data_IF_079584916506
#
_entry.id   IF_079584916506
#
_cell.length_a   1.000
_cell.length_b   1.000
_cell.length_c   1.000
_cell.angle_alpha   90.00
_cell.angle_beta   90.00
_cell.angle_gamma   90.00
#
_symmetry.space_group_name_H-M   'P 1'
#
loop_
_entity.id
_entity.type
_entity.pdbx_description
1 polymer ?
#
# COMPACT_ATOMS: atom_id res chain seq x y z
N UNK A 1 58.06 60.25 -34.09
CA UNK A 1 58.10 59.05 -33.87
C UNK A 1 57.48 58.41 -32.21
N UNK A 2 56.10 58.76 -32.19
CA UNK A 2 55.21 59.17 -31.18
C UNK A 2 54.22 58.67 -31.46
N UNK A 3 53.54 57.48 -31.68
CA UNK A 3 52.57 57.23 -32.05
C UNK A 3 51.89 56.08 -32.51
N UNK A 4 52.65 54.89 -32.05
CA UNK A 4 52.53 53.74 -32.32
C UNK A 4 51.92 52.50 -30.97
N UNK A 5 52.19 52.99 -29.83
CA UNK A 5 52.33 52.57 -28.49
C UNK A 5 50.64 52.22 -27.72
N UNK A 6 50.13 53.13 -28.23
CA UNK A 6 48.49 53.43 -27.64
C UNK A 6 47.72 52.41 -28.01
N UNK A 7 47.67 51.33 -28.87
CA UNK A 7 46.73 50.32 -29.32
C UNK A 7 46.43 49.56 -28.75
N UNK A 8 47.33 48.46 -28.31
CA UNK A 8 47.31 47.58 -27.97
C UNK A 8 46.67 47.22 -26.55
N UNK A 9 46.21 48.05 -25.39
CA UNK A 9 45.86 47.71 -24.13
C UNK A 9 44.35 47.57 -23.84
N UNK A 10 43.75 48.28 -25.41
CA UNK A 10 42.28 47.90 -24.59
C UNK A 10 41.84 46.26 -25.46
N UNK A 11 42.45 45.53 -26.08
CA UNK A 11 41.78 44.21 -26.15
C UNK A 11 42.10 43.08 -25.36
N UNK A 12 43.01 43.49 -24.05
CA UNK A 12 43.66 42.37 -23.16
C UNK A 12 42.74 42.73 -21.82
N UNK A 13 41.84 43.91 -21.90
CA UNK A 13 40.77 43.98 -21.03
C UNK A 13 39.42 43.17 -21.13
N UNK A 14 39.21 42.00 -21.82
CA UNK A 14 37.97 41.84 -22.70
C UNK A 14 37.92 40.01 -22.68
N UNK A 15 39.19 39.83 -22.53
CA UNK A 15 39.21 38.26 -22.41
C UNK A 15 38.97 37.23 -20.69
N UNK A 16 38.99 38.61 -19.57
CA UNK A 16 38.60 37.61 -18.13
C UNK A 16 37.18 37.86 -17.80
N UNK A 17 36.50 37.82 -18.16
CA UNK A 17 34.76 38.05 -17.09
C UNK A 17 33.80 36.64 -18.49
N UNK A 18 34.77 35.43 -18.81
CA UNK A 18 33.82 34.40 -19.08
C UNK A 18 34.33 33.73 -18.08
N UNK A 19 35.00 33.51 -16.93
CA UNK A 19 34.78 32.39 -16.01
C UNK A 19 33.82 32.32 -15.03
N UNK A 20 32.34 31.76 -16.29
CA UNK A 20 31.10 31.41 -15.69
C UNK A 20 31.18 30.67 -14.38
N UNK A 21 30.93 30.62 -13.06
CA UNK A 21 30.54 30.24 -12.19
C UNK A 21 29.75 28.52 -12.64
N UNK A 22 30.46 27.93 -12.49
CA UNK A 22 30.41 26.43 -12.22
C UNK A 22 29.99 26.25 -11.10
N UNK A 23 29.15 27.17 -10.28
CA UNK A 23 28.85 26.45 -9.27
C UNK A 23 28.51 25.08 -9.30
N UNK A 24 29.49 24.23 -8.42
CA UNK A 24 29.19 22.67 -7.93
C UNK A 24 27.89 22.45 -7.51
N UNK A 25 26.82 21.59 -8.86
CA UNK A 25 25.75 21.22 -8.29
C UNK A 25 25.81 20.15 -7.11
N UNK A 26 25.72 21.05 -6.01
CA UNK A 26 25.95 19.68 -4.99
C UNK A 26 25.05 18.81 -5.21
N UNK A 27 25.33 17.88 -5.60
CA UNK A 27 24.30 16.39 -5.79
C UNK A 27 23.89 16.22 -4.07
N UNK A 28 22.54 17.29 -3.91
CA UNK A 28 22.34 17.25 -2.71
C UNK A 28 21.97 15.14 -2.32
N UNK A 29 22.88 15.21 -0.97
CA UNK A 29 22.43 13.48 -0.92
C UNK A 29 20.93 13.10 -0.17
N UNK A 30 20.82 12.13 -0.98
CA UNK A 30 19.21 11.59 -0.92
C UNK A 30 19.17 11.63 0.30
N UNK A 31 17.85 11.73 0.67
CA UNK A 31 17.41 11.46 1.82
C UNK A 31 17.07 9.73 2.06
N UNK A 32 17.47 9.22 2.76
CA UNK A 32 17.33 7.79 3.39
C UNK A 32 15.64 7.66 3.84
N UNK A 33 15.14 6.88 3.00
CA UNK A 33 13.66 6.11 3.18
C UNK A 33 13.68 4.65 3.60
N UNK A 34 13.10 4.01 4.58
CA UNK A 34 12.85 2.98 5.03
C UNK A 34 11.50 2.50 5.16
N UNK A 35 10.98 1.64 4.02
CA UNK A 35 9.27 1.30 3.99
C UNK A 35 9.10 -0.27 4.43
N UNK A 36 8.59 -0.33 5.15
CA UNK A 36 8.01 -2.01 5.13
C UNK A 36 6.70 -1.85 4.62
N UNK A 37 6.39 -3.20 3.65
CA UNK A 37 5.30 -3.10 2.91
C UNK A 37 4.54 -4.73 3.99
N UNK A 38 3.21 -5.14 3.47
CA UNK A 38 2.23 -5.47 4.25
C UNK A 38 2.62 -7.12 4.38
N UNK A 39 2.82 -7.75 3.07
CA UNK A 39 3.08 -8.38 2.37
C UNK A 39 4.24 -8.95 2.00
N UNK A 40 3.68 -10.45 1.39
CA UNK A 40 5.10 -11.08 0.32
C UNK A 40 4.93 -10.31 -1.11
N UNK A 41 5.44 -10.29 -1.84
CA UNK A 41 5.79 -9.46 -3.07
C UNK A 41 4.24 -9.96 -3.72
N UNK A 42 3.57 -8.99 -4.04
CA UNK A 42 1.96 -9.07 -5.38
C UNK A 42 1.86 -7.78 -5.90
N UNK A 43 0.95 -7.70 -6.33
CA UNK A 43 0.56 -6.80 -7.38
C UNK A 43 0.14 -5.12 -6.66
N UNK A 44 -0.29 -5.33 -5.00
CA UNK A 44 -0.72 -3.92 -4.72
C UNK A 44 0.46 -3.17 -4.45
N UNK A 45 1.94 -4.25 -4.38
CA UNK A 45 3.16 -3.17 -4.80
C UNK A 45 3.73 -2.45 -5.87
N UNK A 46 2.91 -2.76 -6.46
CA UNK A 46 3.30 -2.10 -8.73
C UNK A 46 3.66 -0.91 -8.09
N UNK A 47 3.03 0.26 -7.43
CA UNK A 47 3.48 1.59 -7.82
C UNK A 47 4.44 2.17 -6.98
N UNK A 48 5.40 1.19 -5.86
CA UNK A 48 6.39 1.29 -5.24
C UNK A 48 7.51 1.09 -6.04
N UNK A 49 7.66 -0.73 -6.33
CA UNK A 49 8.61 -1.09 -7.46
C UNK A 49 9.01 -0.23 -8.58
N UNK A 50 7.95 0.65 -9.47
CA UNK A 50 7.57 0.89 -9.86
C UNK A 50 8.53 2.81 -10.25
N UNK A 51 8.02 2.96 -9.43
CA UNK A 51 8.10 4.27 -9.03
C UNK A 51 10.07 4.18 -8.59
N UNK A 52 10.66 3.15 -8.13
CA UNK A 52 11.90 3.04 -7.60
C UNK A 52 12.70 2.43 -8.61
N UNK A 53 12.09 1.36 -9.92
CA UNK A 53 12.81 1.67 -10.97
C UNK A 53 12.70 2.35 -11.89
N UNK A 54 11.82 3.20 -11.96
CA UNK A 54 11.76 4.94 -13.21
C UNK A 54 12.74 5.60 -12.51
N UNK A 55 13.28 5.56 -10.90
CA UNK A 55 14.09 6.11 -10.33
C UNK A 55 13.31 7.47 -10.18
N UNK A 56 12.20 7.57 -9.79
CA UNK A 56 11.14 8.75 -9.56
C UNK A 56 11.31 8.98 -7.81
N UNK A 57 11.73 8.30 -7.04
CA UNK A 57 11.61 8.59 -5.88
C UNK A 57 13.05 9.47 -6.16
N UNK A 58 14.16 8.60 -6.10
CA UNK A 58 15.69 9.38 -6.31
C UNK A 58 15.25 10.79 -7.11
N UNK A 59 14.42 11.43 -8.04
CA UNK A 59 14.41 12.09 -8.31
C UNK A 59 13.49 13.40 -7.40
N UNK A 60 12.71 12.56 -6.63
CA UNK A 60 11.98 13.58 -5.70
C UNK A 60 12.79 13.47 -4.31
N UNK A 61 14.39 13.32 -4.49
CA UNK A 61 15.36 13.46 -3.36
C UNK A 61 15.29 12.33 -2.36
N UNK A 62 14.68 11.22 -2.81
CA UNK A 62 14.83 10.07 -1.84
C UNK A 62 15.69 9.22 -2.12
N UNK A 63 15.97 8.34 -1.17
CA UNK A 63 17.05 6.91 -1.06
C UNK A 63 15.98 6.21 -0.63
N UNK A 64 14.92 5.17 -1.35
CA UNK A 64 14.22 4.14 -0.81
C UNK A 64 14.35 2.79 -0.48
N UNK A 65 13.86 2.23 0.29
CA UNK A 65 14.36 0.96 0.91
C UNK A 65 13.07 0.43 1.10
N UNK A 66 12.95 -0.74 0.39
CA UNK A 66 11.19 -1.58 -0.14
C UNK A 66 11.57 -2.54 1.32
N UNK A 67 11.29 -3.06 1.91
CA UNK A 67 11.25 -4.37 3.15
C UNK A 67 9.43 -4.87 2.70
N UNK A 68 9.68 -6.51 2.03
CA UNK A 68 8.54 -7.12 2.25
C UNK A 68 7.70 -8.04 3.59
N UNK A 69 6.97 -7.86 3.60
CA UNK A 69 6.10 -8.28 4.73
C UNK A 69 5.36 -9.47 5.33
N UNK A 70 4.90 -9.87 6.27
CA UNK A 70 3.87 -10.98 6.49
C UNK A 70 2.06 -11.25 7.03
N UNK A 71 1.81 -9.44 6.63
CA UNK A 71 0.44 -9.18 7.36
C UNK A 71 0.61 -7.67 7.75
N UNK A 72 -0.78 -7.34 7.26
CA UNK A 72 -0.89 -5.71 7.61
C UNK A 72 -0.75 -5.84 8.96
N UNK A 73 -1.18 -6.65 10.04
CA UNK A 73 -1.09 -6.35 11.72
C UNK A 73 0.42 -6.62 11.50
N UNK A 74 1.37 -7.43 11.44
CA UNK A 74 2.39 -7.22 12.08
C UNK A 74 3.13 -6.39 11.46
N UNK A 75 2.85 -6.05 9.99
CA UNK A 75 3.84 -4.66 9.57
C UNK A 75 3.32 -3.80 10.36
N UNK A 76 1.60 -3.07 10.72
CA UNK A 76 1.39 -2.33 11.50
C UNK A 76 2.34 -2.35 13.35
N UNK A 77 2.61 -3.52 13.67
CA UNK A 77 2.70 -3.60 14.98
C UNK A 77 4.57 -3.01 14.86
N UNK A 78 5.24 -3.60 14.05
CA UNK A 78 6.98 -3.36 13.65
C UNK A 78 6.85 -2.05 12.89
N UNK A 79 6.44 -1.70 12.67
CA UNK A 79 6.56 0.05 12.27
C UNK A 79 5.98 0.82 13.36
N UNK A 80 5.18 0.38 13.93
CA UNK A 80 4.59 1.69 14.68
C UNK A 80 5.22 1.41 15.88
N UNK A 81 5.99 0.33 16.36
CA UNK A 81 7.39 0.68 17.20
C UNK A 81 8.17 1.66 17.29
N UNK A 82 8.44 2.49 15.80
CA UNK A 82 9.07 3.47 15.31
C UNK A 82 10.99 3.30 15.31
N UNK A 83 10.83 2.41 15.97
CA UNK A 83 12.73 1.94 15.55
C UNK A 83 13.26 1.84 14.29
N UNK A 84 12.51 0.66 13.55
CA UNK A 84 12.89 0.01 12.41
C UNK A 84 12.75 0.60 10.83
N UNK A 85 11.77 1.70 10.85
CA UNK A 85 10.88 2.08 9.60
C UNK A 85 10.26 3.62 9.40
N UNK A 86 10.82 4.17 8.88
CA UNK A 86 10.12 5.61 8.67
C UNK A 86 8.56 5.56 8.83
N UNK A 87 7.96 4.41 7.45
CA UNK A 87 6.59 4.35 7.32
C UNK A 87 5.95 2.91 6.79
N UNK A 88 5.00 2.37 6.85
CA UNK A 88 4.41 1.37 6.04
C UNK A 88 3.48 1.78 5.02
N UNK A 89 3.10 0.28 4.87
CA UNK A 89 1.81 -0.09 3.40
C UNK A 89 1.44 -1.18 4.18
N UNK A 90 -0.03 -1.32 4.74
CA UNK A 90 -0.79 -2.14 5.25
C UNK A 90 -2.26 -1.74 4.77
N UNK A 91 -3.10 -2.40 5.14
CA UNK A 91 -4.46 -2.24 5.40
C UNK A 91 -4.73 -1.47 6.85
N UNK A 92 -5.41 -0.05 6.46
CA UNK A 92 -5.49 0.96 6.84
C UNK A 92 -6.57 0.29 8.60
N UNK A 93 -7.11 -0.35 8.30
CA UNK A 93 -8.04 -0.47 9.35
C UNK A 93 -7.40 -1.11 10.56
N UNK A 94 -6.19 -2.16 10.00
CA UNK A 94 -5.37 -2.78 10.82
C UNK A 94 -4.85 -1.72 11.77
N UNK A 95 -4.26 -0.36 11.04
CA UNK A 95 -3.68 0.65 11.91
C UNK A 95 -4.53 1.96 12.56
N UNK A 96 -5.85 1.47 12.20
CA UNK A 96 -6.96 2.21 13.34
C UNK A 96 -7.45 1.06 14.66
N UNK A 97 -7.39 0.03 14.86
CA UNK A 97 -6.97 -0.44 15.75
C UNK A 97 -6.40 -0.83 16.43
N UNK A 98 -4.86 -0.72 15.81
CA UNK A 98 -3.92 -0.87 16.42
C UNK A 98 -3.76 0.93 17.32
N UNK A 99 -3.83 1.44 16.43
CA UNK A 99 -4.01 3.26 17.52
C UNK A 99 -4.39 2.91 18.52
N UNK A 100 -6.35 2.55 18.23
CA UNK A 100 -7.55 2.24 19.25
C UNK A 100 -6.73 1.66 20.66
N UNK A 101 -5.31 0.85 20.55
CA UNK A 101 -5.12 0.30 21.67
C UNK A 101 -3.87 1.03 22.09
N UNK A 102 -3.53 2.22 21.42
CA UNK A 102 -2.66 3.27 22.30
C UNK A 102 -1.30 3.04 21.46
N UNK A 103 -1.23 2.15 20.40
CA UNK A 103 0.22 2.43 19.32
C UNK A 103 0.21 3.76 18.50
N UNK A 104 1.09 4.50 18.57
CA UNK A 104 1.00 6.15 18.14
C UNK A 104 1.14 5.88 16.83
N UNK A 105 -0.15 5.55 15.79
CA UNK A 105 0.46 5.58 14.76
C UNK A 105 -0.89 6.18 14.05
N UNK A 106 -0.43 6.99 12.44
CA UNK A 106 -1.38 7.49 11.94
C UNK A 106 -1.55 7.25 10.01
N UNK A 107 -2.53 6.80 9.50
CA UNK A 107 -2.79 7.39 8.00
C UNK A 107 -2.09 8.09 7.52
N UNK A 108 -1.52 8.29 6.32
CA UNK A 108 -0.78 9.49 5.95
C UNK A 108 -1.42 9.19 4.30
N UNK A 109 -1.68 8.06 3.78
CA UNK A 109 -2.31 8.14 2.07
C UNK A 109 -3.71 6.74 2.53
N UNK A 110 -4.43 7.34 1.37
CA UNK A 110 -5.22 6.34 0.75
C UNK A 110 -5.17 6.01 -0.32
N UNK A 111 -4.94 4.31 -0.97
CA UNK A 111 -4.70 3.91 -1.94
C UNK A 111 -6.17 2.82 -2.06
N UNK A 112 -6.29 2.03 -1.60
CA UNK A 112 -7.94 1.68 -1.43
C UNK A 112 -8.65 1.72 -0.91
N UNK A 113 -9.91 2.56 -1.18
CA UNK A 113 -11.33 3.37 -0.43
C UNK A 113 -12.07 2.13 0.23
N UNK A 114 -12.10 1.03 -0.50
CA UNK A 114 -13.17 0.15 -0.55
C UNK A 114 -12.34 -1.16 0.18
N UNK A 115 -13.20 -2.10 1.69
CA UNK A 115 -12.82 -3.20 1.50
C UNK A 115 -12.55 -4.23 0.50
N UNK A 116 -11.33 -5.07 0.54
CA UNK A 116 -11.46 -6.15 -0.25
C UNK A 116 -11.14 -7.31 0.30
N UNK A 117 -11.17 -7.38 1.38
CA UNK A 117 -11.46 -8.53 2.29
C UNK A 117 -12.36 -9.41 1.95
N UNK A 118 -12.17 -11.17 1.75
CA UNK A 118 -13.04 -12.06 1.30
C UNK A 118 -12.93 -13.60 2.03
N UNK A 119 -14.15 -13.84 1.90
CA UNK A 119 -14.02 -15.65 1.97
C UNK A 119 -13.70 -16.27 0.80
N UNK A 120 -12.52 -16.86 0.34
CA UNK A 120 -12.60 -17.21 -1.07
C UNK A 120 -13.00 -18.84 -0.95
N UNK A 121 -13.58 -19.13 -1.94
CA UNK A 121 -14.64 -20.63 -2.16
C UNK A 121 -14.15 -21.57 -3.38
N UNK A 122 -13.97 -22.28 -3.68
CA UNK A 122 -14.28 -22.89 -4.39
C UNK A 122 -15.86 -22.81 -5.76
N UNK A 123 -15.62 -22.66 -6.53
CA UNK A 123 -16.69 -22.17 -7.33
C UNK A 123 -17.78 -22.84 -7.84
N UNK A 124 -18.01 -24.39 -7.10
CA UNK A 124 -18.97 -25.10 -7.17
C UNK A 124 -19.19 -25.63 -5.59
N UNK A 125 -18.67 -25.01 -4.67
CA UNK A 125 -18.58 -25.63 -2.97
C UNK A 125 -20.26 -25.23 -2.96
N UNK A 126 -20.95 -23.92 -3.51
CA UNK A 126 -22.12 -23.78 -3.17
C UNK A 126 -21.94 -22.86 -1.86
N UNK A 127 -21.02 -22.51 -0.96
CA UNK A 127 -20.62 -21.57 -0.42
C UNK A 127 -21.08 -20.04 -0.76
N UNK A 128 -22.19 -19.24 -0.24
CA UNK A 128 -22.28 -17.99 -0.64
C UNK A 128 -22.50 -17.41 0.51
N UNK A 129 -21.83 -17.53 1.77
CA UNK A 129 -22.06 -16.24 2.96
C UNK A 129 -21.45 -17.20 4.21
N UNK A 130 -20.97 -16.52 5.32
CA UNK A 130 -20.73 -17.52 6.42
C UNK A 130 -21.21 -18.13 7.31
N UNK A 131 -23.03 -18.56 6.87
CA UNK A 131 -23.60 -19.44 7.72
C UNK A 131 -22.92 -20.91 7.11
N UNK A 132 -22.63 -21.05 5.68
CA UNK A 132 -22.27 -22.42 4.94
C UNK A 132 -20.84 -22.78 5.75
N UNK A 133 -20.40 -22.28 6.43
CA UNK A 133 -18.92 -22.59 7.00
C UNK A 133 -18.78 -23.33 7.96
N UNK A 134 -19.98 -23.95 9.06
CA UNK A 134 -20.30 -24.62 9.74
C UNK A 134 -19.29 -25.90 9.34
N UNK A 135 -18.07 -26.30 10.29
CA UNK A 135 -17.68 -27.89 9.97
C UNK A 135 -16.70 -27.80 8.97
N UNK A 136 -16.54 -26.33 8.29
CA UNK A 136 -15.23 -26.33 7.05
C UNK A 136 -14.15 -26.07 7.97
N UNK A 137 -12.79 -26.78 7.03
CA UNK A 137 -11.87 -25.97 7.26
C UNK A 137 -11.45 -24.96 6.59
N UNK A 138 -10.93 -24.01 7.23
CA UNK A 138 -11.31 -22.37 6.81
C UNK A 138 -9.29 -21.84 6.86
N UNK A 139 -8.73 -21.88 6.13
CA UNK A 139 -7.26 -21.18 5.63
C UNK A 139 -7.07 -19.80 6.38
N UNK A 140 -6.66 -19.69 7.19
CA UNK A 140 -5.79 -18.04 7.60
C UNK A 140 -4.68 -17.83 7.67
N UNK A 141 -4.43 -16.11 7.45
CA UNK A 141 -2.85 -16.40 8.30
C UNK A 141 -3.34 -15.08 9.99
N UNK A 142 -2.72 -15.80 11.02
CA UNK A 142 -3.39 -14.50 12.50
C UNK A 142 -2.61 -13.71 12.42
N UNK A 143 -1.64 -12.92 11.51
CA UNK A 143 -1.33 -11.38 11.25
C UNK A 143 -1.10 -10.79 10.32
N UNK A 144 -2.42 -11.23 9.37
CA UNK A 144 -3.03 -10.74 8.09
C UNK A 144 -4.33 -9.83 8.36
N UNK A 145 -4.07 -9.30 7.32
CA UNK A 145 -5.57 -7.92 7.45
C UNK A 145 -6.56 -8.21 7.95
N UNK A 146 -7.34 -9.48 7.20
CA UNK A 146 -8.43 -10.21 7.62
C UNK A 146 -9.23 -10.56 8.99
N UNK A 147 -7.42 -11.04 9.79
CA UNK A 147 -7.35 -12.13 10.87
C UNK A 147 -8.33 -11.39 12.01
N UNK A 148 -8.33 -9.55 12.30
CA UNK A 148 -9.53 -9.31 13.40
C UNK A 148 -10.92 -9.08 13.18
N UNK A 149 -11.08 -9.40 11.22
CA UNK A 149 -12.84 -9.29 10.95
C UNK A 149 -13.41 -10.67 11.10
N UNK A 150 -12.85 -12.25 11.36
CA UNK A 150 -13.17 -13.52 10.98
C UNK A 150 -14.53 -13.65 12.21
N UNK A 151 -14.70 -13.15 13.31
CA UNK A 151 -15.50 -12.70 14.46
C UNK A 151 -16.77 -12.33 14.10
N UNK A 152 -16.42 -11.04 13.38
CA UNK A 152 -17.44 -10.21 12.83
C UNK A 152 -18.28 -10.88 11.89
N UNK A 153 -17.35 -11.74 10.70
CA UNK A 153 -17.53 -11.90 9.45
C UNK A 153 -18.88 -13.33 10.25
N UNK A 154 -18.00 -14.54 10.52
CA UNK A 154 -19.01 -15.84 10.82
C UNK A 154 -20.08 -15.14 12.36
N UNK A 155 -20.13 -13.82 12.99
CA UNK A 155 -21.52 -13.57 13.47
C UNK A 155 -22.43 -13.46 12.60
N UNK A 156 -22.16 -12.59 11.51
CA UNK A 156 -23.32 -12.45 10.50
C UNK A 156 -24.37 -13.95 10.07
N UNK A 157 -23.40 -14.93 10.10
CA UNK A 157 -24.17 -16.21 9.91
C UNK A 157 -24.26 -16.73 10.95
N UNK A 158 -24.42 -16.03 12.36
CA UNK A 158 -24.35 -17.23 13.62
C UNK A 158 -23.82 -18.33 14.01
N UNK A 159 -22.20 -17.62 13.29
CA UNK A 159 -21.52 -18.94 14.31
C UNK A 159 -20.68 -17.94 14.72
N UNK A 160 -19.02 -18.99 15.51
CA UNK A 160 -18.04 -18.68 15.66
C UNK A 160 -16.90 -19.54 15.71
N UNK A 161 -15.97 -19.30 15.94
CA UNK A 161 -14.53 -19.19 15.32
C UNK A 161 -14.40 -21.05 15.53
N UNK A 162 -15.10 -21.67 16.58
CA UNK A 162 -15.26 -23.10 17.36
C UNK A 162 -16.55 -24.09 16.25
N UNK A 163 -16.95 -23.29 15.76
CA UNK A 163 -18.35 -24.22 14.77
C UNK A 163 -17.44 -24.33 13.82
N UNK A 164 -15.57 -24.15 13.08
CA UNK A 164 -14.77 -24.16 11.92
C UNK A 164 -13.87 -25.07 12.58
N UNK A 165 -13.02 -25.49 11.91
CA UNK A 165 -11.80 -26.04 11.83
C UNK A 165 -10.61 -25.20 11.41
N UNK A 166 -10.13 -23.99 12.03
CA UNK A 166 -9.43 -22.44 11.96
C UNK A 166 -8.05 -23.25 11.46
N UNK A 167 -7.56 -23.47 10.25
CA UNK A 167 -6.24 -23.55 9.78
C UNK A 167 -5.36 -22.41 9.47
N UNK A 168 -4.23 -21.96 10.58
CA UNK A 168 -3.55 -21.06 10.61
C UNK A 168 -2.21 -21.39 10.12
N UNK A 169 -1.93 -20.59 9.07
CA UNK A 169 -0.88 -20.96 7.53
C UNK A 169 0.11 -19.69 7.80
N UNK A 170 1.38 -19.76 7.23
CA UNK A 170 1.85 -18.55 6.72
C UNK A 170 1.72 -17.90 5.54
N UNK A 171 2.59 -16.75 5.36
CA UNK A 171 2.06 -15.69 4.45
C UNK A 171 1.84 -16.24 2.85
N UNK A 172 3.20 -17.28 2.79
CA UNK A 172 3.88 -18.24 1.81
C UNK A 172 3.06 -19.38 1.51
N UNK A 173 2.82 -19.72 2.24
CA UNK A 173 1.85 -21.41 2.18
C UNK A 173 0.25 -21.35 2.11
N UNK A 174 -0.43 -19.84 2.45
CA UNK A 174 -1.77 -19.93 2.37
C UNK A 174 -2.57 -20.32 1.02
N UNK A 175 -2.35 -19.59 0.24
CA UNK A 175 -2.52 -19.80 -1.83
C UNK A 175 -2.41 -21.11 -1.84
N UNK A 176 -1.23 -21.88 -1.54
CA UNK A 176 -1.28 -23.75 -2.10
C UNK A 176 -1.88 -24.18 -1.16
N UNK A 177 -2.11 -24.28 0.24
CA UNK A 177 -3.15 -24.88 1.22
C UNK A 177 -4.60 -24.72 0.93
N UNK A 178 -4.78 -24.15 0.02
CA UNK A 178 -6.18 -24.01 -0.25
C UNK A 178 -6.20 -24.31 -2.03
N UNK A 179 -5.16 -23.97 -2.39
CA UNK A 179 -5.57 -24.92 -3.72
C UNK A 179 -5.23 -26.20 -4.49
N UNK A 180 -4.44 -26.76 -3.73
CA UNK A 180 -4.40 -28.15 -3.49
C UNK A 180 -5.70 -28.86 -2.33
N UNK A 181 -6.87 -28.22 -1.83
CA UNK A 181 -7.77 -28.54 -0.96
C UNK A 181 -7.16 -29.32 0.25
N UNK A 182 -6.65 -29.04 1.02
CA UNK A 182 -6.31 -28.92 2.51
C UNK A 182 -7.27 -28.07 2.74
N UNK A 183 -7.64 -26.95 2.75
CA UNK A 183 -8.43 -26.19 3.11
C UNK A 183 -9.77 -26.12 2.37
N UNK A 184 -11.28 -26.22 2.77
CA UNK A 184 -12.63 -25.69 2.64
C UNK A 184 -12.18 -24.70 1.58
N UNK A 185 -12.29 -23.33 2.53
CA UNK A 185 -12.02 -22.12 2.40
C UNK A 185 -10.53 -21.42 2.51
N UNK A 186 -10.68 -20.35 2.66
CA UNK A 186 -9.64 -19.53 2.51
C UNK A 186 -10.12 -18.05 3.00
N UNK A 187 -9.68 -17.35 4.22
CA UNK A 187 -10.18 -15.67 4.37
C UNK A 187 -8.56 -14.98 3.79
N UNK A 188 -8.76 -14.13 3.26
CA UNK A 188 -7.51 -13.25 2.55
C UNK A 188 -8.39 -12.28 1.71
N UNK A 189 -7.52 -11.08 1.18
CA UNK A 189 -7.70 -10.48 0.25
C UNK A 189 -8.32 -10.42 -0.76
N UNK A 190 -9.47 -10.54 -1.56
CA UNK A 190 -9.75 -10.86 -3.01
C UNK A 190 -8.63 -10.89 -3.87
N UNK A 191 -8.66 -9.32 -4.52
CA UNK A 191 -7.81 -8.89 -5.39
C UNK A 191 -5.81 -10.10 -5.01
N UNK A 192 -5.71 -10.07 -4.46
CA UNK A 192 -4.53 -11.13 -4.46
C UNK A 192 -4.68 -12.73 -4.46
N UNK A 193 -5.83 -13.29 -3.89
CA UNK A 193 -5.86 -14.55 -3.79
C UNK A 193 -6.65 -14.93 -5.09
N UNK A 194 -7.75 -14.43 -5.58
CA UNK A 194 -8.26 -14.89 -7.00
C UNK A 194 -7.43 -14.98 -8.12
N UNK A 195 -6.65 -14.32 -8.80
CA UNK A 195 -5.39 -14.89 -9.72
C UNK A 195 -4.82 -15.47 -9.03
N UNK A 196 -4.22 -15.80 -7.95
CA UNK A 196 -3.56 -16.93 -7.46
C UNK A 196 -4.06 -18.72 -7.67
N UNK A 197 -5.35 -18.49 -7.00
CA UNK A 197 -5.68 -19.51 -7.18
C UNK A 197 -6.52 -20.59 -8.15
N UNK A 198 -7.09 -19.33 -9.06
CA UNK A 198 -8.57 -19.72 -9.85
C UNK A 198 -7.46 -20.36 -11.59
N UNK A 199 -6.29 -20.71 -11.30
CA UNK A 199 -5.89 -21.45 -13.00
C UNK A 199 -6.20 -22.88 -12.03
N UNK A 200 -5.89 -23.06 -10.62
CA UNK A 200 -5.65 -24.67 -10.27
C UNK A 200 -6.75 -25.06 -9.50
N UNK A 201 -7.33 -24.09 -9.18
CA UNK A 201 -9.05 -24.43 -8.26
C UNK A 201 -9.93 -23.12 -8.30
N UNK A 202 -10.64 -23.51 -9.64
CA UNK A 202 -11.95 -22.25 -9.55
C UNK A 202 -12.51 -22.44 -8.73
N UNK A 203 -12.14 -21.01 -8.80
CA UNK A 203 -12.78 -20.20 -7.57
C UNK A 203 -13.42 -18.91 -7.33
N UNK A 204 -14.84 -18.29 -6.17
CA UNK A 204 -15.47 -17.35 -5.79
C UNK A 204 -15.25 -16.46 -4.73
N UNK A 205 -15.59 -15.42 -4.87
CA UNK A 205 -15.10 -15.02 -3.48
C UNK A 205 -16.57 -14.61 -2.67
N UNK A 206 -17.01 -15.01 -1.54
CA UNK A 206 -17.76 -13.52 -0.71
C UNK A 206 -17.39 -12.62 0.19
N UNK A 207 -17.45 -11.19 0.01
CA UNK A 207 -16.93 -10.07 0.48
C UNK A 207 -17.27 -9.72 2.35
N UNK A 208 -16.68 -9.57 2.97
CA UNK A 208 -17.34 -8.93 3.79
C UNK A 208 -17.66 -7.90 3.81
N UNK A 209 -17.47 -6.76 3.07
CA UNK A 209 -18.20 -5.76 2.88
C UNK A 209 -19.71 -5.98 2.72
N UNK A 210 -20.04 -6.58 2.15
CA UNK A 210 -21.62 -7.22 2.35
C UNK A 210 -22.05 -7.77 3.11
N UNK A 211 -21.42 -7.88 4.23
CA UNK A 211 -21.42 -8.29 5.77
C UNK A 211 -21.43 -7.07 6.60
N UNK A 212 -21.56 -5.78 6.24
CA UNK A 212 -21.54 -4.46 6.81
C UNK A 212 -19.72 -4.17 7.30
N UNK A 213 -18.80 -4.81 6.72
CA UNK A 213 -17.45 -4.61 7.04
C UNK A 213 -16.82 -4.19 5.73
N UNK A 214 -17.45 -2.89 5.61
CA UNK A 214 -16.86 -1.90 4.59
C UNK A 214 -16.23 -0.59 4.96
N UNK A 215 -14.81 -0.75 5.19
CA UNK A 215 -13.63 0.51 5.39
C UNK A 215 -12.92 0.69 3.99
N UNK A 216 -11.79 1.58 3.95
CA UNK A 216 -10.87 1.56 3.63
C UNK A 216 -9.11 0.86 3.79
N UNK A 217 -8.78 0.14 2.72
CA UNK A 217 -8.28 -1.16 2.98
C UNK A 217 -6.64 -0.31 2.98
N UNK A 218 -5.75 -1.25 2.04
CA UNK A 218 -4.54 -0.44 1.62
C UNK A 218 -4.16 1.33 1.37
N UNK A 219 -2.78 1.64 1.81
CA UNK A 219 -2.68 2.52 2.38
C UNK A 219 -1.32 2.75 3.43
N UNK A 220 -0.69 4.02 2.94
CA UNK A 220 0.78 4.23 4.22
C UNK A 220 0.20 4.67 5.43
N UNK A 221 1.12 4.10 6.53
CA UNK A 221 1.04 4.91 7.68
C UNK A 221 1.92 4.93 8.76
N UNK A 222 2.00 6.01 9.48
CA UNK A 222 3.81 6.18 10.05
C UNK A 222 3.17 5.94 11.68
N UNK A 223 4.60 5.79 12.21
CA UNK A 223 4.52 6.43 13.83
C UNK A 223 4.40 7.62 13.80
N UNK A 224 3.89 8.63 14.70
CA UNK A 224 3.98 9.49 14.98
C UNK A 224 5.08 10.60 15.33
N UNK A 225 6.09 9.80 16.16
CA UNK A 225 7.30 10.28 16.01
C UNK A 225 8.51 10.19 14.42
N UNK A 226 8.52 9.64 14.01
CA UNK A 226 8.75 9.51 12.43
C UNK A 226 8.11 10.58 11.63
N UNK A 227 6.73 10.57 11.71
CA UNK A 227 5.81 11.56 11.12
C UNK A 227 6.00 12.77 11.34
N UNK A 228 6.16 13.33 12.54
CA UNK A 228 6.92 14.49 13.15
C UNK A 228 8.32 14.51 12.65
N UNK A 229 9.21 13.83 12.63
CA UNK A 229 10.33 13.81 12.19
C UNK A 229 10.77 14.21 10.89
N UNK A 230 10.17 13.44 9.89
CA UNK A 230 10.66 13.10 8.96
C UNK A 230 8.86 13.42 7.58
N UNK A 231 8.40 14.17 8.21
CA UNK A 231 6.97 14.87 7.24
C UNK A 231 6.97 15.35 5.91
N UNK A 232 8.33 15.59 5.62
CA UNK A 232 8.81 16.18 4.23
C UNK A 232 9.26 14.68 3.21
N UNK A 233 10.01 14.10 3.98
CA UNK A 233 10.32 12.62 3.47
C UNK A 233 8.76 11.55 3.03
N UNK A 234 8.21 11.75 4.04
CA UNK A 234 7.36 10.72 4.13
C UNK A 234 5.68 11.31 3.06
N UNK A 235 5.83 12.74 2.58
CA UNK A 235 4.88 13.07 1.86
C UNK A 235 5.50 13.28 0.63
N UNK A 236 6.41 13.45 0.19
CA UNK A 236 7.59 13.15 -0.92
C UNK A 236 7.22 11.39 -1.72
N UNK A 237 7.37 10.52 -0.56
CA UNK A 237 7.44 9.31 -0.95
C UNK A 237 5.71 9.06 -1.26
N UNK A 238 5.13 9.82 -0.35
CA UNK A 238 3.22 9.32 -0.59
C UNK A 238 2.74 9.52 -1.94
N UNK A 239 3.21 11.11 -2.19
CA UNK A 239 2.74 11.75 -3.06
C UNK A 239 3.21 10.70 -4.40
N UNK A 240 4.65 10.42 -4.87
CA UNK A 240 5.07 9.77 -5.52
C UNK A 240 4.61 8.41 -6.33
N UNK A 241 4.01 7.79 -4.70
CA UNK A 241 3.43 6.56 -4.86
C UNK A 241 1.89 6.76 -5.51
N UNK A 242 1.27 7.81 -5.00
CA UNK A 242 0.42 8.04 -5.46
C UNK A 242 0.34 8.47 -7.06
N UNK A 243 0.67 9.03 -7.40
CA UNK A 243 1.48 9.66 -8.50
C UNK A 243 2.14 7.99 -9.58
N UNK A 244 2.75 7.53 -9.05
CA UNK A 244 2.52 6.12 -9.62
C UNK A 244 1.25 5.04 -9.88
N UNK A 245 0.43 5.12 -9.44
CA UNK A 245 -0.60 3.98 -8.95
C UNK A 245 -1.74 5.08 -10.07
N UNK A 246 -1.53 6.15 -10.34
CA UNK A 246 -2.13 7.28 -11.39
C UNK A 246 -1.56 6.33 -12.64
N UNK A 247 -0.47 6.47 -13.06
CA UNK A 247 0.23 6.07 -14.18
C UNK A 247 0.42 4.64 -14.39
N UNK A 248 0.28 3.57 -13.64
CA UNK A 248 -0.24 2.50 -13.73
C UNK A 248 -1.51 2.08 -14.21
N UNK A 249 -2.63 3.06 -13.59
CA UNK A 249 -4.21 2.41 -14.19
C UNK A 249 -4.22 3.60 -15.58
N UNK A 250 -3.79 4.46 -15.82
CA UNK A 250 -3.95 5.14 -17.56
C UNK A 250 -2.75 3.77 -18.59
N UNK A 251 -2.68 2.75 -18.22
CA UNK A 251 -2.35 2.14 -19.15
C UNK A 251 -1.13 1.03 -18.71
N UNK A 252 -0.12 1.03 -17.91
CA UNK A 252 0.95 0.82 -17.80
C UNK A 252 0.98 -0.05 -16.36
N UNK A 253 0.07 -0.98 -16.52
CA UNK A 253 0.07 -2.38 -15.50
C UNK A 253 0.93 -3.29 -15.65
N UNK A 254 1.61 -3.71 -17.05
CA UNK A 254 2.91 -4.50 -17.60
C UNK A 254 4.20 -3.86 -17.08
N UNK A 255 4.08 -2.43 -17.18
CA UNK A 255 5.52 -1.70 -16.30
C UNK A 255 5.68 -2.28 -14.80
N UNK A 256 4.71 -2.08 -14.31
CA UNK A 256 4.02 -2.23 -12.80
C UNK A 256 4.78 -3.81 -12.66
N UNK A 257 4.29 -4.82 -13.37
CA UNK A 257 4.93 -6.36 -13.16
C UNK A 257 6.07 -6.67 -13.72
N UNK A 258 6.34 -5.71 -14.23
CA UNK A 258 8.16 -5.97 -14.90
C UNK A 258 8.75 -5.45 -13.68
N UNK A 259 8.82 -3.96 -13.16
CA UNK A 259 9.25 -4.07 -12.33
C UNK A 259 9.19 -4.77 -10.82
N UNK A 260 8.24 -5.15 -10.41
CA UNK A 260 7.79 -6.41 -9.18
C UNK A 260 8.86 -7.34 -9.62
N UNK A 261 8.94 -8.06 -10.62
CA UNK A 261 9.89 -9.09 -11.22
C UNK A 261 11.30 -9.06 -11.00
N UNK A 262 11.69 -7.78 -11.61
CA UNK A 262 12.89 -7.30 -11.75
C UNK A 262 14.24 -6.97 -10.16
N UNK A 263 12.87 -6.82 -9.70
CA UNK A 263 13.22 -6.91 -8.10
C UNK A 263 12.82 -7.34 -6.77
N UNK A 264 12.19 -8.57 -7.00
CA UNK A 264 12.29 -9.74 -6.18
C UNK A 264 12.06 -11.28 -7.11
N UNK A 265 13.10 -11.41 -7.98
CA UNK A 265 13.50 -12.19 -8.62
C UNK A 265 13.24 -13.93 -7.65
N UNK A 266 13.69 -13.99 -6.93
CA UNK A 266 13.67 -15.10 -5.50
C UNK A 266 12.17 -15.50 -5.35
N UNK A 267 11.56 -14.62 -5.97
CA UNK A 267 9.92 -14.57 -5.24
C UNK A 267 8.88 -15.50 -6.28
N UNK A 268 9.91 -15.87 -7.34
CA UNK A 268 9.13 -16.97 -8.60
C UNK A 268 8.00 -16.63 -8.67
N UNK A 269 7.69 -15.37 -9.09
CA UNK A 269 6.29 -14.74 -9.07
C UNK A 269 5.86 -14.83 -10.82
N UNK A 270 4.49 -15.43 -10.99
CA UNK A 270 3.60 -15.42 -12.73
C UNK A 270 3.23 -14.18 -12.62
N UNK A 271 3.88 -13.70 -14.25
CA UNK A 271 3.56 -12.29 -14.75
C UNK A 271 2.29 -12.27 -15.05
N UNK A 272 1.62 -13.58 -15.03
CA UNK A 272 0.00 -13.14 -15.09
C UNK A 272 -0.97 -13.30 -13.91
N UNK A 273 -0.70 -13.46 -13.27
CA UNK A 273 -0.56 -13.80 -11.73
C UNK A 273 -1.05 -11.96 -11.16
N UNK A 274 0.85 -11.61 -11.13
CA UNK A 274 0.80 -10.06 -10.76
C UNK A 274 -0.18 -9.06 -11.66
N UNK A 275 -0.21 -9.46 -12.84
CA UNK A 275 -1.24 -8.47 -13.54
C UNK A 275 -3.13 -8.65 -13.55
N UNK A 276 -3.18 -9.60 -13.31
CA UNK A 276 -4.26 -10.21 -12.81
C UNK A 276 -4.42 -9.17 -11.26
N UNK A 277 -3.57 -9.63 -10.42
CA UNK A 277 -3.54 -8.58 -9.21
C UNK A 277 -3.90 -7.41 -9.24
N UNK A 278 -3.01 -6.67 -9.98
CA UNK A 278 -3.04 -5.42 -10.14
C UNK A 278 -4.55 -4.61 -11.19
N UNK A 279 -5.07 -5.24 -12.07
CA UNK A 279 -6.03 -5.05 -12.33
C UNK A 279 -7.49 -5.89 -11.91
N UNK A 280 -7.43 -6.19 -10.68
CA UNK A 280 -8.40 -7.17 -9.57
C UNK A 280 -8.51 -5.63 -8.21
N UNK A 281 -7.25 -5.07 -8.69
CA UNK A 281 -7.40 -4.16 -7.31
C UNK A 281 -8.18 -2.57 -7.62
N UNK A 282 -7.80 -2.17 -9.20
CA UNK A 282 -8.73 -1.14 -9.70
C UNK A 282 -10.16 -1.11 -9.29
N UNK A 283 -11.02 -1.71 -8.84
CA UNK A 283 -12.17 -1.56 -8.28
C UNK A 283 -12.35 -0.67 -6.66
N UNK A 284 -11.52 -1.06 -5.88
CA UNK A 284 -11.14 -0.87 -5.04
C UNK A 284 -10.55 0.40 -4.55
N UNK A 285 -9.91 0.74 -5.62
CA UNK A 285 -9.23 2.14 -5.34
C UNK A 285 -10.56 3.58 -5.50
N UNK A 286 -11.89 2.83 -5.79
CA UNK A 286 -12.68 3.87 -5.69
C UNK A 286 -12.49 5.40 -6.40
N UNK A 287 -13.46 5.43 -6.55
CA UNK A 287 -13.44 7.31 -7.24
C UNK A 287 -13.19 8.45 -5.37
N UNK A 288 -11.91 9.14 -6.03
CA UNK A 288 -11.65 9.76 -4.61
C UNK A 288 -13.11 11.26 -4.66
N UNK A 289 -13.31 11.78 -3.79
CA UNK A 289 -14.18 12.56 -3.40
C UNK A 289 -13.79 14.01 -4.84
N UNK A 290 -15.00 14.66 -5.43
CA UNK A 290 -14.58 15.59 -6.61
C UNK A 290 -13.19 16.47 -5.73
N UNK A 291 -12.39 16.65 -6.89
CA UNK A 291 -11.21 17.51 -7.02
C UNK A 291 -10.26 16.74 -5.94
N UNK A 292 -10.58 15.74 -5.17
CA UNK A 292 -9.25 14.79 -4.88
C UNK A 292 -8.53 14.11 -5.44
N UNK A 293 -7.33 13.90 -5.08
CA UNK A 293 -6.26 13.17 -6.34
C UNK A 293 -6.21 11.49 -5.42
N UNK A 294 -5.68 10.71 -6.44
CA UNK A 294 -5.85 9.27 -5.30
C UNK A 294 -4.19 9.40 -4.30
N UNK A 295 -4.36 8.69 -3.58
CA UNK A 295 -3.72 8.52 -2.16
C UNK A 295 -4.62 9.62 -0.91
N UNK A 296 -5.51 10.87 -1.52
CA UNK A 296 -5.53 11.70 -0.38
C UNK A 296 -6.38 10.88 0.49
N UNK A 297 -6.52 11.90 1.81
CA UNK A 297 -6.98 11.52 3.16
C UNK A 297 -8.48 12.14 2.57
N UNK A 298 -9.72 11.31 3.00
CA UNK A 298 -10.88 12.30 2.98
C UNK A 298 -11.59 11.76 3.90
N UNK A 299 -12.27 13.09 4.77
CA UNK A 299 -12.75 12.42 5.92
C UNK A 299 -13.81 11.57 6.35
N UNK A 300 -14.65 11.69 5.19
CA UNK A 300 -15.93 10.62 5.18
C UNK A 300 -15.84 9.26 5.34
N UNK A 301 -14.80 8.44 4.60
CA UNK A 301 -14.17 7.43 4.96
C UNK A 301 -13.50 7.02 6.16
N UNK A 302 -13.61 7.80 6.81
CA UNK A 302 -12.77 7.62 8.14
C UNK A 302 -13.72 7.74 9.03
N UNK A 303 -14.88 8.56 9.34
CA UNK A 303 -16.23 8.21 9.82
C UNK A 303 -16.99 6.88 9.34
N UNK A 304 -16.73 6.87 8.17
CA UNK A 304 -17.55 5.29 7.79
C UNK A 304 -16.74 4.65 8.50
N UNK A 305 -15.43 3.95 8.43
CA UNK A 305 -14.28 3.21 9.10
C UNK A 305 -14.59 3.43 10.29
N UNK A 306 -14.81 4.34 11.24
CA UNK A 306 -14.95 4.55 12.94
C UNK A 306 -16.55 3.52 13.33
N UNK A 307 -17.60 4.18 12.38
CA UNK A 307 -18.99 3.55 12.32
C UNK A 307 -18.67 2.07 12.23
N UNK A 308 -18.07 1.34 11.31
CA UNK A 308 -18.08 -0.04 10.72
C UNK A 308 -17.25 -0.85 12.06
N UNK A 309 -15.74 0.13 11.60
CA UNK A 309 -15.05 -0.53 13.30
C UNK A 309 -15.57 -0.74 14.79
N UNK A 310 -16.51 0.40 14.89
CA UNK A 310 -17.06 0.29 16.46
C UNK A 310 -18.16 -0.59 16.73
N UNK A 311 -19.45 -0.55 15.38
CA UNK A 311 -20.36 -1.70 15.26
C UNK A 311 -19.78 -2.97 15.50
N UNK A 312 -19.03 -3.62 15.13
CA UNK A 312 -17.98 -4.91 15.46
C UNK A 312 -17.59 -4.54 16.66
N UNK A 313 -17.25 -3.74 17.58
CA UNK A 313 -16.57 -3.60 18.77
C UNK A 313 -14.96 -3.81 18.53
N UNK A 314 -14.30 -3.91 17.52
CA UNK A 314 -12.77 -3.68 17.23
C UNK A 314 -12.55 -2.17 17.69
N UNK A 315 -12.95 -1.20 17.51
CA UNK A 315 -12.84 0.36 18.36
C UNK A 315 -13.66 0.86 19.24
N UNK A 316 -13.79 1.94 20.13
CA UNK A 316 -14.29 2.77 20.68
C UNK A 316 -15.48 3.28 19.78
N UNK A 317 -16.84 3.18 20.31
CA UNK A 317 -17.95 3.91 19.67
C UNK A 317 -17.66 5.59 20.18
N UNK A 318 -16.91 5.87 20.95
CA UNK A 318 -17.09 7.55 21.08
C UNK A 318 -15.32 7.71 20.17
N UNK A 319 -14.53 7.34 19.42
CA UNK A 319 -13.62 6.94 18.53
C UNK A 319 -13.88 7.95 17.76
N UNK A 320 -12.77 9.42 17.39
CA UNK A 320 -12.63 10.44 16.66
C UNK A 320 -11.70 10.15 15.40
N UNK A 321 -12.77 10.27 14.57
CA UNK A 321 -12.46 9.99 13.23
C UNK A 321 -10.57 10.87 13.20
N UNK A 322 -10.61 11.82 12.64
CA UNK A 322 -9.45 12.94 13.12
C UNK A 322 -7.97 12.63 13.78
N UNK A 323 -8.66 11.36 14.51
CA UNK A 323 -6.92 10.91 15.30
C UNK A 323 -6.47 9.96 14.33
N UNK A 324 -7.12 9.36 13.48
CA UNK A 324 -6.33 7.81 13.03
C UNK A 324 -5.55 8.69 11.59
N UNK A 325 -5.28 9.60 11.48
CA UNK A 325 -4.99 9.93 10.07
C UNK A 325 -4.20 11.56 10.34
N UNK A 326 -3.32 11.70 9.14
CA UNK A 326 -2.59 12.95 9.51
C UNK A 326 -3.32 13.36 8.05
N UNK A 327 -3.59 14.97 7.80
CA UNK A 327 -4.05 15.51 6.71
C UNK A 327 -2.96 15.44 5.98
N UNK A 328 -3.23 16.47 4.72
CA UNK A 328 -2.19 17.32 3.88
C UNK A 328 -0.57 16.95 3.77
N UNK A 329 -0.62 15.94 3.17
CA UNK A 329 0.59 15.35 3.00
C UNK A 329 0.54 14.51 1.48
N UNK A 330 -0.34 14.22 0.86
CA UNK A 330 -0.34 13.61 0.11
C UNK A 330 -0.41 15.08 -1.80
N UNK A 331 0.16 15.15 -2.42
CA UNK A 331 0.30 16.27 -3.08
C UNK A 331 0.93 15.30 -4.76
N UNK A 332 0.25 14.69 -5.53
CA UNK A 332 0.85 14.17 -6.46
C UNK A 332 0.70 14.85 -7.99
N UNK A 333 -0.01 16.13 -8.19
CA UNK A 333 0.03 16.94 -8.43
C UNK A 333 1.36 17.61 -8.82
N UNK A 334 2.55 17.33 -7.51
CA UNK A 334 3.75 18.25 -7.25
C UNK A 334 5.22 17.43 -8.51
N UNK A 335 3.73 16.23 -8.69
CA UNK A 335 5.06 14.86 -9.74
C UNK A 335 4.22 14.79 -10.84
N UNK A 336 3.93 15.90 -11.65
CA UNK A 336 2.86 15.53 -12.78
C UNK A 336 3.99 15.39 -14.18
N UNK A 337 5.02 16.26 -13.69
CA UNK A 337 5.71 16.62 -14.32
C UNK A 337 7.25 15.45 -14.81
N UNK A 338 7.21 15.21 -13.54
CA UNK A 338 8.35 13.78 -13.47
C UNK A 338 7.91 12.19 -13.75
N UNK A 339 6.35 12.32 -13.68
CA UNK A 339 5.42 10.82 -13.73
C UNK A 339 4.86 11.04 -14.77
N UNK A 340 5.69 10.93 -16.01
CA UNK A 340 4.74 11.11 -17.58
C UNK A 340 4.50 10.24 -18.14
N UNK A 341 3.88 9.64 -18.93
CA UNK A 341 3.08 8.58 -19.87
C UNK A 341 4.04 7.92 -20.70
#
# INVERSE_FOLDING_TARGET
MLAVFARNWRNALLGLAAVALSAPAWSQALEPLKVRLDWTPWGVHGAFHLAQQKGWYKQAGLDVTLEDGNGSVTTVQIVGAGDSFDLGHAALASAMIAREKGMPVKAVAVFARQSDIGLLVPADAGITGPAQLKGKKVAYTAGSLEAPFIDAFLAAGKLKKSDLELINVDAASKASTYAVGRADAAFSTIPFFLPVVSQNRPSSAVRFADYGLNMPSFGLFANESKLAQRRDAIARFASVSARAWEYIYAGHQDEAVAAILAQRPQARLDKKVLRGQIDALQPYFGQPAAGARLGAIVPQDWTQAVTTLSTVGLISANAQPATFYAPDLVHPERYDSLVQP
#
